data_IF_749552820852
#
_entry.id   IF_749552820852
#
_cell.length_a   1.000
_cell.length_b   1.000
_cell.length_c   1.000
_cell.angle_alpha   90.00
_cell.angle_beta   90.00
_cell.angle_gamma   90.00
#
_symmetry.space_group_name_H-M   'P 1'
#
loop_
_entity.id
_entity.type
_entity.pdbx_description
1 polymer ?
#
# COMPACT_ATOMS: atom_id res chain seq x y z
N UNK A 1 27.16 -21.95 1.46
CA UNK A 1 28.23 -21.14 1.41
C UNK A 1 29.45 -22.05 0.84
N UNK A 2 30.02 -23.42 1.77
CA UNK A 2 30.99 -24.21 0.73
C UNK A 2 30.69 -24.76 -0.35
N UNK A 3 29.24 -25.40 -0.27
CA UNK A 3 29.03 -26.16 -1.92
C UNK A 3 29.20 -24.93 -2.66
N UNK A 4 28.93 -24.13 -2.74
CA UNK A 4 28.52 -22.69 -3.80
C UNK A 4 29.97 -22.22 -4.09
N UNK A 5 31.30 -22.28 -3.37
CA UNK A 5 32.33 -21.46 -3.70
C UNK A 5 32.66 -23.29 -4.71
N UNK A 6 33.00 -24.14 -4.54
CA UNK A 6 33.07 -25.17 -4.84
C UNK A 6 32.89 -25.15 -6.19
N UNK A 7 31.35 -25.03 -6.45
CA UNK A 7 30.64 -25.22 -7.89
C UNK A 7 31.04 -24.01 -8.82
N UNK A 8 31.18 -22.90 -8.09
CA UNK A 8 31.73 -21.45 -9.00
C UNK A 8 33.22 -22.18 -9.28
N UNK A 9 34.40 -22.33 -8.53
CA UNK A 9 35.59 -22.80 -8.26
C UNK A 9 35.64 -23.79 -9.78
N UNK A 10 34.60 -24.81 -9.83
CA UNK A 10 34.42 -25.95 -10.47
C UNK A 10 34.25 -25.10 -12.09
N UNK A 11 33.27 -24.51 -12.26
CA UNK A 11 32.48 -23.77 -13.22
C UNK A 11 33.90 -22.82 -13.91
N UNK A 12 34.46 -22.26 -12.88
CA UNK A 12 35.80 -21.15 -13.44
C UNK A 12 37.00 -22.15 -14.25
N UNK A 13 37.39 -23.68 -13.27
CA UNK A 13 38.28 -24.41 -13.92
C UNK A 13 38.22 -24.97 -14.99
N UNK A 14 36.84 -25.38 -15.32
CA UNK A 14 36.21 -26.33 -16.52
C UNK A 14 36.32 -25.16 -17.86
N UNK A 15 36.16 -23.51 -17.29
CA UNK A 15 36.63 -22.61 -18.72
C UNK A 15 37.81 -22.79 -18.71
N UNK A 16 38.83 -23.27 -17.90
CA UNK A 16 40.13 -23.07 -18.59
C UNK A 16 41.16 -24.20 -19.70
N UNK A 17 40.21 -25.29 -19.49
CA UNK A 17 40.30 -26.50 -20.28
C UNK A 17 39.86 -25.92 -21.61
N UNK A 18 40.50 -25.73 -22.25
CA UNK A 18 40.17 -24.90 -23.91
C UNK A 18 39.93 -25.86 -24.53
N UNK A 19 38.55 -25.79 -25.66
CA UNK A 19 38.43 -26.64 -26.77
C UNK A 19 39.54 -25.89 -27.72
N UNK A 20 40.19 -27.24 -27.99
CA UNK A 20 40.97 -26.75 -29.62
C UNK A 20 40.35 -27.43 -30.56
N UNK A 21 40.21 -26.28 -31.31
CA UNK A 21 39.75 -26.47 -32.87
C UNK A 21 40.81 -26.73 -33.65
N UNK A 22 41.49 -27.88 -34.47
CA UNK A 22 41.89 -27.78 -35.10
C UNK A 22 41.36 -27.77 -36.88
N UNK A 23 42.19 -26.97 -37.21
CA UNK A 23 42.03 -26.02 -38.87
C UNK A 23 42.47 -27.15 -39.74
N UNK A 24 41.99 -27.18 -40.32
CA UNK A 24 42.21 -28.15 -42.00
C UNK A 24 43.92 -28.52 -42.29
N UNK A 25 44.56 -27.17 -42.06
CA UNK A 25 45.60 -26.77 -42.31
C UNK A 25 46.34 -27.20 -41.35
N UNK A 26 46.25 -27.78 -39.85
CA UNK A 26 46.76 -28.46 -38.90
C UNK A 26 47.06 -26.84 -37.59
N UNK A 27 46.74 -25.94 -38.24
CA UNK A 27 47.07 -24.60 -36.66
C UNK A 27 46.01 -24.81 -35.91
N UNK A 28 46.50 -24.68 -34.79
CA UNK A 28 45.51 -25.01 -33.45
C UNK A 28 45.49 -23.52 -33.05
N UNK A 29 44.18 -22.91 -33.20
CA UNK A 29 43.68 -21.34 -32.53
C UNK A 29 42.61 -21.30 -31.47
N UNK A 30 43.09 -20.60 -30.46
CA UNK A 30 42.32 -20.37 -29.60
C UNK A 30 41.21 -19.69 -29.65
N UNK A 31 39.91 -19.84 -30.29
CA UNK A 31 38.88 -19.15 -30.64
C UNK A 31 38.02 -19.82 -29.46
N UNK A 32 37.46 -19.16 -28.32
CA UNK A 32 35.74 -19.57 -27.40
C UNK A 32 36.12 -19.62 -26.27
N UNK A 33 36.59 -18.39 -25.81
CA UNK A 33 37.07 -18.27 -24.01
C UNK A 33 35.96 -16.89 -23.22
N UNK A 34 36.51 -15.77 -24.07
CA UNK A 34 36.07 -14.45 -23.64
C UNK A 34 34.82 -14.20 -23.14
N UNK A 35 33.50 -14.60 -23.96
CA UNK A 35 32.32 -13.59 -23.47
C UNK A 35 31.36 -14.77 -22.50
N UNK A 36 31.56 -16.18 -22.08
CA UNK A 36 30.75 -16.66 -21.08
C UNK A 36 30.46 -15.85 -19.57
N UNK A 37 32.00 -15.56 -19.19
CA UNK A 37 31.91 -15.55 -17.79
C UNK A 37 30.96 -13.86 -17.13
N UNK A 38 30.87 -12.86 -17.80
CA UNK A 38 30.28 -11.95 -17.39
C UNK A 38 28.96 -12.25 -17.31
N UNK A 39 27.98 -12.77 -18.47
CA UNK A 39 26.62 -13.12 -18.31
C UNK A 39 26.09 -13.79 -17.22
N UNK A 40 26.61 -14.87 -16.67
CA UNK A 40 26.02 -15.49 -15.25
C UNK A 40 26.49 -14.68 -13.92
N UNK A 41 27.13 -13.80 -13.71
CA UNK A 41 27.82 -13.07 -12.51
C UNK A 41 26.31 -12.02 -12.51
N UNK A 42 26.29 -11.48 -13.42
CA UNK A 42 25.00 -10.26 -13.88
C UNK A 42 23.38 -10.74 -13.20
N UNK A 43 23.34 -12.13 -14.12
CA UNK A 43 22.26 -13.13 -14.00
C UNK A 43 21.98 -13.59 -12.23
N UNK A 44 22.82 -13.79 -11.25
CA UNK A 44 22.92 -14.65 -10.31
C UNK A 44 22.54 -13.70 -8.90
N UNK A 45 23.26 -12.12 -9.43
CA UNK A 45 22.81 -10.96 -8.39
C UNK A 45 21.56 -10.84 -8.29
N UNK A 46 20.65 -10.73 -9.46
CA UNK A 46 18.89 -10.01 -9.74
C UNK A 46 18.06 -11.22 -8.87
N UNK A 47 18.35 -12.47 -8.91
CA UNK A 47 17.71 -13.54 -8.61
C UNK A 47 17.05 -13.53 -6.97
N UNK A 48 18.09 -13.31 -6.59
CA UNK A 48 17.77 -13.51 -4.96
C UNK A 48 17.39 -12.40 -4.15
N UNK A 49 16.50 -11.61 -4.91
CA UNK A 49 14.99 -10.82 -4.31
C UNK A 49 14.00 -10.59 -3.99
N UNK A 50 13.16 -11.71 -5.73
CA UNK A 50 11.95 -12.06 -5.58
C UNK A 50 11.65 -13.53 -5.94
N UNK A 51 11.03 -13.47 -4.32
CA UNK A 51 10.54 -14.98 -3.81
C UNK A 51 8.96 -15.34 -5.10
N UNK A 52 9.65 -15.84 -5.83
CA UNK A 52 8.05 -16.73 -6.89
C UNK A 52 8.78 -17.37 -7.97
N UNK A 53 9.83 -16.47 -8.62
CA UNK A 53 10.02 -17.15 -10.13
C UNK A 53 11.16 -17.61 -10.87
N UNK A 54 11.75 -18.87 -10.01
CA UNK A 54 13.21 -19.59 -9.96
C UNK A 54 13.01 -20.78 -10.80
N UNK A 55 11.88 -20.44 -11.55
CA UNK A 55 11.70 -21.96 -12.26
C UNK A 55 11.91 -21.78 -14.12
N UNK A 56 11.66 -20.51 -14.30
CA UNK A 56 11.81 -19.66 -15.43
C UNK A 56 13.06 -19.86 -16.60
N UNK A 57 14.52 -19.40 -15.62
CA UNK A 57 15.79 -19.14 -15.96
C UNK A 57 16.24 -20.18 -16.56
N UNK A 58 16.09 -21.45 -16.45
CA UNK A 58 16.88 -22.71 -17.30
C UNK A 58 16.42 -22.70 -18.97
N UNK A 59 15.58 -21.95 -19.60
CA UNK A 59 15.43 -21.75 -20.91
C UNK A 59 16.50 -20.99 -21.75
N UNK A 60 16.94 -20.10 -20.81
CA UNK A 60 17.97 -19.02 -21.07
C UNK A 60 19.51 -19.74 -21.75
N UNK A 61 19.99 -20.71 -20.76
CA UNK A 61 21.26 -21.19 -20.82
C UNK A 61 20.96 -22.39 -22.06
N UNK A 62 19.80 -22.99 -22.08
CA UNK A 62 19.62 -24.32 -22.65
C UNK A 62 19.32 -23.63 -24.26
N UNK A 63 18.55 -22.63 -24.52
CA UNK A 63 18.50 -21.45 -26.14
C UNK A 63 20.25 -21.11 -26.62
N UNK A 64 20.89 -20.90 -25.76
CA UNK A 64 22.59 -20.28 -25.60
C UNK A 64 23.46 -22.33 -26.24
N UNK A 65 23.09 -22.83 -25.58
CA UNK A 65 23.88 -24.01 -25.99
C UNK A 65 23.19 -24.49 -27.28
N UNK A 66 21.91 -24.41 -27.36
CA UNK A 66 20.90 -25.34 -29.05
C UNK A 66 22.45 -24.18 -29.98
N UNK A 67 21.62 -22.55 -29.70
CA UNK A 67 22.62 -21.89 -30.63
C UNK A 67 24.05 -22.07 -30.87
N UNK A 68 24.88 -22.63 -29.78
CA UNK A 68 26.46 -23.28 -30.11
C UNK A 68 26.92 -23.83 -30.57
N UNK A 69 25.98 -25.35 -30.71
CA UNK A 69 26.04 -26.33 -30.97
C UNK A 69 25.29 -26.24 -32.67
N UNK A 70 24.42 -24.82 -33.19
CA UNK A 70 23.82 -25.02 -34.42
C UNK A 70 24.96 -24.58 -35.26
N UNK A 71 25.95 -23.45 -34.41
CA UNK A 71 27.55 -22.81 -34.98
C UNK A 71 28.62 -23.84 -35.21
N UNK A 72 28.82 -24.23 -34.17
CA UNK A 72 29.91 -25.12 -34.20
C UNK A 72 29.98 -26.74 -34.92
N UNK A 73 28.21 -27.15 -34.96
CA UNK A 73 28.15 -28.44 -35.83
C UNK A 73 28.02 -28.16 -37.66
N UNK A 74 28.27 -26.90 -37.47
CA UNK A 74 27.75 -26.82 -39.11
C UNK A 74 28.69 -27.45 -40.30
N UNK A 75 28.48 -28.47 -41.17
CA UNK A 75 29.77 -28.59 -42.45
C UNK A 75 30.09 -27.36 -43.17
N UNK A 76 31.15 -26.98 -43.41
CA UNK A 76 31.72 -25.94 -44.14
C UNK A 76 30.68 -25.85 -45.79
N UNK A 77 29.95 -26.23 -46.22
CA UNK A 77 28.82 -25.58 -46.98
C UNK A 77 28.01 -25.28 -46.72
N UNK A 78 27.24 -25.23 -45.55
CA UNK A 78 25.75 -25.39 -45.10
C UNK A 78 26.03 -24.03 -44.05
N UNK A 79 26.54 -23.39 -44.19
CA UNK A 79 27.09 -22.12 -43.19
C UNK A 79 25.41 -21.03 -42.75
N UNK A 80 25.16 -20.90 -44.25
CA UNK A 80 23.71 -20.26 -43.85
C UNK A 80 22.85 -20.85 -43.01
N UNK A 81 22.75 -22.29 -42.99
CA UNK A 81 21.48 -22.53 -42.40
C UNK A 81 21.76 -23.05 -40.73
N UNK A 82 23.02 -22.56 -40.58
CA UNK A 82 23.27 -22.38 -39.13
C UNK A 82 22.91 -21.33 -38.23
N UNK A 83 23.11 -20.25 -39.10
CA UNK A 83 23.64 -18.97 -38.73
C UNK A 83 21.55 -18.55 -38.84
N UNK A 84 20.95 -18.94 -39.79
CA UNK A 84 19.19 -18.85 -39.22
C UNK A 84 18.77 -19.29 -38.57
N UNK A 85 18.95 -20.55 -37.88
CA UNK A 85 18.70 -21.37 -37.12
C UNK A 85 18.95 -20.33 -35.78
N UNK A 86 20.08 -20.35 -35.43
CA UNK A 86 20.78 -19.42 -34.47
C UNK A 86 20.04 -18.15 -33.89
N UNK A 87 19.96 -16.92 -35.06
CA UNK A 87 19.21 -16.10 -34.85
C UNK A 87 17.64 -16.08 -34.86
N UNK A 88 16.86 -17.30 -34.85
CA UNK A 88 15.60 -17.79 -34.74
C UNK A 88 15.41 -18.08 -33.31
N UNK A 89 16.75 -18.45 -32.78
CA UNK A 89 16.60 -19.24 -31.33
C UNK A 89 16.76 -17.79 -30.07
N UNK A 90 17.71 -16.78 -30.91
CA UNK A 90 17.99 -15.82 -29.70
C UNK A 90 16.70 -14.83 -30.12
N UNK A 91 15.92 -14.86 -30.84
CA UNK A 91 14.03 -14.12 -31.59
C UNK A 91 13.79 -14.02 -30.36
N UNK A 92 13.37 -16.21 -30.83
CA UNK A 92 12.03 -16.29 -29.69
C UNK A 92 12.22 -16.23 -27.88
N UNK A 93 13.89 -16.38 -27.44
CA UNK A 93 13.90 -16.20 -26.39
C UNK A 93 14.03 -14.60 -26.15
N UNK A 94 14.31 -13.88 -26.64
CA UNK A 94 14.61 -12.64 -26.40
C UNK A 94 12.96 -12.12 -26.60
N UNK A 95 11.73 -12.55 -27.21
CA UNK A 95 10.30 -12.16 -27.24
C UNK A 95 9.73 -12.86 -25.83
N UNK A 96 10.44 -14.35 -25.23
CA UNK A 96 10.13 -14.78 -24.23
C UNK A 96 10.10 -13.89 -22.83
N UNK A 97 10.99 -13.40 -23.04
CA UNK A 97 12.05 -12.52 -21.91
C UNK A 97 11.17 -11.31 -21.65
N UNK A 98 11.13 -10.32 -22.77
CA UNK A 98 9.69 -9.54 -23.14
C UNK A 98 8.30 -9.81 -22.62
N UNK A 99 7.93 -10.99 -22.94
CA UNK A 99 6.73 -11.20 -22.30
C UNK A 99 6.43 -11.34 -21.06
N UNK A 100 8.01 -11.83 -20.67
CA UNK A 100 7.95 -11.95 -18.87
C UNK A 100 8.07 -10.46 -17.85
N UNK A 101 9.05 -9.86 -18.92
CA UNK A 101 9.08 -8.70 -17.96
C UNK A 101 7.82 -8.12 -18.05
N UNK A 102 7.77 -7.75 -18.98
CA UNK A 102 5.42 -7.13 -19.14
C UNK A 102 4.94 -7.73 -17.67
N UNK A 103 5.10 -8.50 -18.10
CA UNK A 103 3.98 -9.80 -17.01
C UNK A 103 4.52 -9.57 -15.55
N UNK A 104 5.74 -8.94 -15.13
CA UNK A 104 6.41 -8.91 -14.01
C UNK A 104 5.75 -7.01 -13.98
N UNK A 105 6.35 -6.72 -14.56
CA UNK A 105 5.90 -5.03 -14.77
C UNK A 105 4.52 -4.79 -14.32
N UNK A 106 3.52 -5.53 -14.53
CA UNK A 106 2.15 -5.34 -15.13
C UNK A 106 1.73 -5.80 -13.72
N UNK A 107 2.16 -6.95 -13.17
CA UNK A 107 2.28 -7.50 -11.88
C UNK A 107 2.25 -6.40 -10.82
N UNK A 108 3.72 -5.72 -10.37
CA UNK A 108 3.82 -4.83 -9.65
C UNK A 108 3.33 -3.42 -9.86
N UNK A 109 2.87 -3.13 -11.20
CA UNK A 109 2.01 -1.83 -11.05
C UNK A 109 0.68 -2.36 -10.55
N UNK A 110 0.04 -3.56 -10.43
CA UNK A 110 -1.20 -3.70 -10.00
C UNK A 110 -1.22 -3.22 -8.75
N UNK A 111 0.07 -3.95 -7.96
CA UNK A 111 -0.56 -4.08 -6.43
C UNK A 111 0.32 -2.79 -6.18
N UNK A 112 0.72 -1.85 -6.57
CA UNK A 112 1.02 -0.30 -5.87
C UNK A 112 -0.52 0.54 -6.49
N UNK A 113 -1.35 0.47 -7.56
CA UNK A 113 -2.59 1.07 -8.09
C UNK A 113 -3.61 0.61 -6.81
N UNK A 114 -3.48 -0.95 -6.46
CA UNK A 114 -4.99 -1.55 -5.37
C UNK A 114 -4.31 -1.08 -3.97
N UNK A 115 -2.90 -0.98 -3.60
CA UNK A 115 -2.25 -0.10 -2.48
C UNK A 115 -3.17 1.64 -1.90
N UNK A 116 -2.51 2.28 -3.48
CA UNK A 116 -2.97 3.78 -3.87
C UNK A 116 -4.59 3.66 -3.31
N UNK A 117 -5.65 2.62 -4.02
CA UNK A 117 -7.10 3.08 -4.46
C UNK A 117 -7.25 3.06 -2.56
N UNK A 118 -6.68 1.12 -2.30
CA UNK A 118 -7.37 1.11 -0.83
C UNK A 118 -6.71 2.68 0.32
N UNK A 119 -5.88 3.04 0.37
CA UNK A 119 -5.41 3.84 0.68
C UNK A 119 -6.54 5.40 0.71
N UNK A 120 -6.71 5.29 -0.82
CA UNK A 120 -7.18 6.86 -1.05
C UNK A 120 -9.13 6.60 -0.12
N UNK A 121 -9.95 5.13 -0.26
CA UNK A 121 -10.75 4.74 -0.14
C UNK A 121 -11.07 4.65 1.47
N UNK A 122 -9.74 4.60 2.20
CA UNK A 122 -9.92 4.70 3.84
C UNK A 122 -9.37 5.96 4.25
N UNK A 123 -9.18 6.53 3.65
CA UNK A 123 -8.94 8.35 3.87
C UNK A 123 -10.47 9.04 3.48
N UNK A 124 -11.48 8.50 2.60
CA UNK A 124 -12.34 9.15 1.98
C UNK A 124 -13.62 8.53 3.23
N UNK A 125 -13.72 7.35 3.51
CA UNK A 125 -14.30 6.25 4.66
C UNK A 125 -14.14 7.62 5.94
N UNK A 126 -12.90 7.78 6.42
CA UNK A 126 -12.54 8.19 7.72
C UNK A 126 -12.92 9.79 7.66
N UNK A 127 -12.86 10.49 6.26
CA UNK A 127 -13.13 12.09 6.36
C UNK A 127 -14.82 11.66 6.16
N UNK A 128 -15.33 10.79 5.72
CA UNK A 128 -16.89 10.73 5.86
C UNK A 128 -17.56 10.61 7.39
N UNK A 129 -16.47 9.44 8.50
CA UNK A 129 -17.15 9.32 9.38
C UNK A 129 -17.08 10.46 10.23
N UNK A 130 -15.47 11.48 9.81
CA UNK A 130 -15.73 12.82 10.78
C UNK A 130 -16.64 13.85 10.50
N UNK A 131 -16.64 13.81 9.11
CA UNK A 131 -17.85 14.84 8.70
C UNK A 131 -19.39 14.58 9.45
N UNK A 132 -19.64 13.27 9.48
CA UNK A 132 -20.89 12.92 10.08
C UNK A 132 -21.12 12.81 11.56
N UNK A 133 -19.81 12.73 12.55
CA UNK A 133 -19.54 13.53 13.83
C UNK A 133 -19.92 14.68 13.90
N UNK A 134 -19.44 15.22 12.93
CA UNK A 134 -19.03 17.07 13.03
C UNK A 134 -20.39 17.37 13.11
N UNK A 135 -21.37 16.85 11.88
CA UNK A 135 -22.33 17.11 12.09
C UNK A 135 -23.36 16.88 12.53
N UNK A 136 -23.50 16.12 13.56
CA UNK A 136 -24.07 15.37 14.37
C UNK A 136 -23.87 16.30 16.03
N UNK A 137 -22.69 16.29 16.09
CA UNK A 137 -22.33 17.33 17.38
C UNK A 137 -22.82 18.82 16.89
N UNK A 138 -22.88 19.20 16.24
CA UNK A 138 -22.77 20.75 15.45
C UNK A 138 -24.58 20.92 16.08
N UNK A 139 -25.35 19.64 15.85
CA UNK A 139 -26.61 19.80 15.95
C UNK A 139 -27.06 19.53 17.25
N UNK A 140 -26.17 18.21 18.09
CA UNK A 140 -25.80 18.62 19.16
C UNK A 140 -26.14 19.84 20.28
N UNK A 141 -24.89 20.38 20.05
CA UNK A 141 -24.64 22.08 20.80
C UNK A 141 -25.84 22.96 20.72
N UNK A 142 -26.58 22.94 19.02
CA UNK A 142 -27.49 23.46 18.20
C UNK A 142 -28.71 23.87 19.07
N UNK A 143 -29.07 22.57 19.26
CA UNK A 143 -30.36 21.69 19.57
C UNK A 143 -30.18 22.54 21.44
N UNK A 144 -29.18 22.29 22.06
CA UNK A 144 -28.64 21.92 23.60
C UNK A 144 -29.08 24.16 24.05
N UNK A 145 -27.99 24.69 22.79
CA UNK A 145 -28.06 26.15 23.33
C UNK A 145 -29.78 26.74 22.95
N UNK A 146 -30.40 26.15 21.75
CA UNK A 146 -31.54 26.89 21.91
C UNK A 146 -32.94 26.44 23.01
N UNK A 147 -32.80 25.13 22.78
CA UNK A 147 -33.49 24.63 24.15
C UNK A 147 -33.25 25.06 25.63
N UNK A 148 -32.42 25.84 26.15
CA UNK A 148 -31.97 26.55 26.88
C UNK A 148 -32.42 27.74 27.29
N UNK A 149 -32.18 28.53 26.12
CA UNK A 149 -32.85 29.50 25.89
C UNK A 149 -34.32 29.55 26.10
N UNK A 150 -35.17 28.81 25.47
CA UNK A 150 -36.68 28.58 26.02
C UNK A 150 -36.96 27.70 27.36
N UNK A 151 -35.76 27.52 27.93
CA UNK A 151 -36.31 26.97 29.10
C UNK A 151 -35.83 28.01 30.19
N UNK A 152 -34.84 29.09 29.44
CA UNK A 152 -34.75 29.96 30.62
C UNK A 152 -35.75 31.08 31.10
N UNK A 153 -36.22 30.99 29.51
CA UNK A 153 -37.52 32.36 29.48
C UNK A 153 -38.57 31.75 30.41
N UNK A 154 -39.41 30.82 30.07
CA UNK A 154 -40.09 30.47 31.06
C UNK A 154 -40.17 30.34 32.49
N UNK A 155 -39.01 29.66 33.14
CA UNK A 155 -38.24 30.15 34.60
C UNK A 155 -38.44 31.31 34.70
N UNK A 156 -37.77 32.50 34.36
CA UNK A 156 -37.35 33.93 34.79
C UNK A 156 -38.95 34.20 34.96
N UNK A 157 -39.77 34.01 33.60
CA UNK A 157 -41.18 34.23 34.09
C UNK A 157 -42.09 33.61 35.31
N UNK A 158 -41.30 32.59 35.50
CA UNK A 158 -41.75 31.80 37.18
C UNK A 158 -41.42 32.45 38.37
N UNK A 159 -40.36 33.00 38.16
CA UNK A 159 -39.81 33.82 39.23
C UNK A 159 -40.02 35.11 39.66
N UNK A 160 -40.43 35.56 38.19
CA UNK A 160 -41.05 36.76 38.59
C UNK A 160 -42.39 36.71 39.14
N UNK A 161 -43.78 35.61 38.79
CA UNK A 161 -44.66 35.12 39.13
C UNK A 161 -44.57 35.13 40.73
N UNK A 162 -43.80 34.19 41.21
CA UNK A 162 -43.05 34.22 42.69
C UNK A 162 -43.01 35.49 43.15
N UNK A 163 -41.94 36.37 42.91
CA UNK A 163 -41.42 37.83 43.15
C UNK A 163 -42.95 38.20 43.26
N UNK A 164 -43.79 39.26 42.31
CA UNK A 164 -44.97 39.47 42.68
C UNK A 164 -45.63 38.62 43.46
N UNK A 165 -45.78 37.76 43.75
CA UNK A 165 -47.08 36.95 44.99
C UNK A 165 -46.15 37.24 45.86
N UNK A 166 -44.51 37.45 46.94
CA UNK A 166 -44.35 37.56 47.10
C UNK A 166 -44.44 39.18 48.12
N UNK A 167 -44.79 40.42 47.50
CA UNK A 167 -46.01 41.00 47.23
C UNK A 167 -46.78 41.51 47.85
N UNK A 168 -47.68 40.59 47.88
CA UNK A 168 -49.03 40.10 48.32
C UNK A 168 -49.06 39.76 49.89
N UNK A 169 -50.16 40.20 49.82
CA UNK A 169 -50.68 39.18 51.09
C UNK A 169 -50.60 37.63 51.31
N UNK A 170 -49.91 36.95 52.03
CA UNK A 170 -49.65 35.23 51.96
C UNK A 170 -49.83 35.16 53.46
N UNK A 171 -50.64 34.24 53.40
CA UNK A 171 -50.34 33.35 54.61
C UNK A 171 -49.06 32.77 55.44
N UNK A 172 -48.96 32.59 56.41
CA UNK A 172 -47.40 31.75 56.63
C UNK A 172 -47.24 30.52 55.92
N UNK A 173 -48.40 29.68 55.76
CA UNK A 173 -48.07 28.34 54.51
C UNK A 173 -48.28 28.65 53.25
N UNK A 174 -48.77 29.65 53.09
CA UNK A 174 -48.56 30.32 51.53
C UNK A 174 -47.07 30.88 50.98
N UNK A 175 -46.46 31.67 52.32
CA UNK A 175 -45.32 32.13 52.02
C UNK A 175 -43.86 31.03 51.83
N UNK A 176 -44.30 29.76 52.72
CA UNK A 176 -43.08 29.02 52.51
C UNK A 176 -43.10 28.15 51.72
N UNK A 177 -44.44 27.97 50.90
CA UNK A 177 -44.86 27.21 49.19
C UNK A 177 -44.03 27.83 48.47
N UNK A 178 -44.24 29.57 48.45
CA UNK A 178 -44.24 30.32 47.10
C UNK A 178 -42.64 30.58 47.27
N UNK A 179 -41.55 30.40 48.60
CA UNK A 179 -40.55 30.52 48.61
C UNK A 179 -39.58 29.00 48.24
N UNK A 180 -40.33 27.99 48.59
CA UNK A 180 -40.06 26.52 47.92
C UNK A 180 -40.34 26.59 46.30
N UNK A 181 -41.28 27.08 45.87
CA UNK A 181 -41.22 26.99 44.56
C UNK A 181 -39.95 28.40 43.23
N UNK A 182 -39.93 29.48 44.75
CA UNK A 182 -38.70 30.24 44.13
C UNK A 182 -37.38 29.45 44.09
N UNK A 183 -36.52 28.92 45.28
CA UNK A 183 -35.76 28.07 45.31
C UNK A 183 -35.61 26.96 43.90
N UNK A 184 -36.67 26.56 44.02
CA UNK A 184 -37.03 24.85 43.15
C UNK A 184 -36.52 26.05 42.01
N UNK A 185 -36.88 26.73 41.25
CA UNK A 185 -36.72 27.19 39.84
C UNK A 185 -35.21 27.80 39.66
N UNK A 186 -34.70 28.40 41.32
CA UNK A 186 -33.25 28.89 40.91
C UNK A 186 -32.21 27.45 40.52
N UNK A 187 -32.71 26.34 41.33
CA UNK A 187 -31.80 25.40 41.19
C UNK A 187 -32.28 24.83 39.93
N UNK A 188 -33.03 25.08 39.19
CA UNK A 188 -33.45 24.26 38.13
C UNK A 188 -32.79 25.10 37.16
N UNK A 189 -32.71 26.75 37.27
CA UNK A 189 -31.72 27.69 36.03
C UNK A 189 -30.38 27.01 36.12
N UNK A 190 -30.11 26.79 37.51
CA UNK A 190 -28.30 26.24 37.71
C UNK A 190 -28.16 25.49 36.88
N UNK A 191 -28.77 23.99 37.31
CA UNK A 191 -28.97 22.88 36.30
C UNK A 191 -28.36 23.15 34.49
N UNK A 192 -29.68 24.07 34.31
CA UNK A 192 -29.69 23.94 32.73
C UNK A 192 -28.58 25.07 32.04
N UNK A 193 -27.57 25.62 33.02
CA UNK A 193 -26.78 26.41 32.78
C UNK A 193 -25.25 25.44 32.63
N UNK A 194 -25.26 24.52 33.85
CA UNK A 194 -24.18 23.70 34.36
C UNK A 194 -24.16 22.78 32.77
N UNK A 195 -25.59 21.98 32.27
CA UNK A 195 -25.91 21.30 30.72
C UNK A 195 -25.20 21.81 29.63
N UNK A 196 -25.53 23.15 29.92
CA UNK A 196 -25.25 24.18 28.68
C UNK A 196 -23.69 23.75 28.48
N UNK A 197 -22.81 24.27 29.87
CA UNK A 197 -21.42 24.31 29.67
C UNK A 197 -20.90 22.85 29.36
N UNK A 198 -21.12 22.16 29.77
CA UNK A 198 -20.55 20.60 29.35
C UNK A 198 -20.84 20.56 28.11
N UNK A 199 -22.00 21.07 27.78
CA UNK A 199 -22.29 20.57 26.19
C UNK A 199 -21.25 21.90 25.20
N UNK A 200 -20.73 22.68 25.65
CA UNK A 200 -19.38 23.69 24.93
C UNK A 200 -18.42 22.91 25.19
N UNK A 201 -17.77 22.17 25.80
CA UNK A 201 -16.66 21.60 26.05
C UNK A 201 -16.46 20.22 25.17
N UNK A 202 -17.51 19.39 25.18
CA UNK A 202 -17.67 18.21 24.05
C UNK A 202 -17.74 18.28 23.19
N UNK A 203 -17.59 19.42 22.46
CA UNK A 203 -17.94 20.03 20.91
C UNK A 203 -16.75 20.64 20.10
#
# INVERSE_FOLDING_TARGET
FMLVGALLVLCNSAISTGVRVIGEDGSIGNAGVYVVGPCFSSVAAFVFRTKGMTLLWGALPVSFLICIFAVNGARPGDADFGATLASLSLMLTMSFMNSLFLAYFSSAATTLINRAADANSRMQDAMRDAVLERNANEAKTRFVAVMSHEIRNPLQAVLLQVEMLERTRLSMHQLDYVKGIGRASQVLLAIVNDVLDVTKIES
#
